data_IF_710721011201
#
_entry.id   IF_710721011201
#
_cell.length_a   1.000
_cell.length_b   1.000
_cell.length_c   1.000
_cell.angle_alpha   90.00
_cell.angle_beta   90.00
_cell.angle_gamma   90.00
#
_symmetry.space_group_name_H-M   'P 1'
#
loop_
_entity.id
_entity.type
_entity.pdbx_description
1 polymer ?
#
# COMPACT_ATOMS: atom_id res chain seq x y z
N UNK A 1 0.11 1.72 -1.19
CA UNK A 1 0.43 0.91 -2.22
C UNK A 1 1.53 2.42 -2.26
N UNK A 2 2.80 1.69 -2.15
CA UNK A 2 3.79 2.75 -2.24
C UNK A 2 4.51 1.97 -3.80
N UNK A 3 4.85 2.98 -4.47
CA UNK A 3 6.08 2.91 -5.67
C UNK A 3 7.27 3.44 -5.87
N UNK A 4 7.82 2.66 -6.66
CA UNK A 4 9.12 2.86 -6.27
C UNK A 4 10.08 2.27 -7.34
N UNK A 5 10.97 3.36 -8.08
CA UNK A 5 11.42 3.33 -9.42
C UNK A 5 13.20 2.95 -8.82
N UNK A 6 12.92 1.39 -9.92
CA UNK A 6 14.50 0.75 -10.31
C UNK A 6 15.40 0.39 -11.18
N UNK A 7 16.11 1.27 -11.38
CA UNK A 7 16.83 0.45 -12.85
C UNK A 7 15.95 1.04 -13.97
N UNK A 8 14.79 1.74 -14.02
CA UNK A 8 14.07 1.50 -15.12
C UNK A 8 12.76 0.57 -15.24
N UNK A 9 12.78 0.14 -13.49
CA UNK A 9 11.51 -0.74 -13.63
C UNK A 9 10.58 -0.28 -12.73
N UNK A 10 9.46 -0.22 -13.10
CA UNK A 10 9.11 0.25 -11.90
C UNK A 10 7.84 -0.68 -10.74
N UNK A 11 8.28 -1.28 -9.34
CA UNK A 11 7.91 -1.60 -8.75
C UNK A 11 6.80 -1.24 -7.58
N UNK A 12 5.89 -2.15 -7.31
CA UNK A 12 4.84 -1.39 -6.31
C UNK A 12 5.10 -2.64 -5.74
N UNK A 13 4.89 -1.65 -4.38
CA UNK A 13 4.47 -2.23 -2.70
C UNK A 13 3.22 -2.16 -2.05
N UNK A 14 2.87 -3.62 -1.64
CA UNK A 14 1.81 -3.23 -1.16
C UNK A 14 1.86 -3.00 0.29
N UNK A 15 1.01 -2.29 1.22
CA UNK A 15 1.59 -2.13 2.61
C UNK A 15 -0.16 -2.11 3.12
N UNK A 16 -0.22 -3.21 4.40
CA UNK A 16 -1.63 -3.08 5.03
C UNK A 16 -1.50 -3.24 6.24
N UNK A 17 -2.21 -2.01 6.65
CA UNK A 17 -2.05 -1.76 8.51
C UNK A 17 -3.62 -1.87 8.73
N UNK A 18 -3.59 -1.81 10.30
CA UNK A 18 -4.54 -2.04 10.76
C UNK A 18 -5.41 -0.27 10.75
N UNK A 19 -6.47 -0.44 10.71
CA UNK A 19 -7.60 1.41 10.37
C UNK A 19 -7.22 1.77 11.80
N UNK A 20 -6.77 1.54 12.92
CA UNK A 20 -6.55 2.36 13.91
C UNK A 20 -5.02 3.46 13.88
N UNK A 21 -4.42 3.17 13.05
CA UNK A 21 -3.64 4.03 12.34
C UNK A 21 -3.49 5.00 11.43
N UNK A 22 -3.49 6.10 11.68
CA UNK A 22 -3.11 6.97 10.64
C UNK A 22 -2.04 7.10 9.56
N UNK A 23 -2.89 6.84 8.88
CA UNK A 23 -2.14 6.32 7.05
C UNK A 23 -1.15 7.40 6.59
N UNK A 24 -1.12 8.66 7.36
CA UNK A 24 0.09 9.69 7.13
C UNK A 24 1.34 9.31 7.83
N UNK A 25 1.28 9.13 8.78
CA UNK A 25 1.96 8.85 10.02
C UNK A 25 2.67 7.26 9.81
N UNK A 26 2.22 6.59 9.65
CA UNK A 26 2.70 5.00 9.29
C UNK A 26 3.33 5.37 7.84
N UNK A 27 2.85 6.07 6.68
CA UNK A 27 3.61 6.27 5.16
C UNK A 27 4.90 6.98 5.41
N UNK A 28 5.05 8.14 6.54
CA UNK A 28 5.87 8.68 6.47
C UNK A 28 7.15 8.03 7.38
N UNK A 29 6.97 7.17 8.50
CA UNK A 29 7.84 6.71 8.83
C UNK A 29 8.27 4.99 8.07
N UNK A 30 7.43 4.99 6.90
CA UNK A 30 8.26 3.69 6.01
C UNK A 30 8.96 4.57 5.03
N UNK A 31 8.91 5.78 4.51
CA UNK A 31 9.65 6.52 3.74
C UNK A 31 10.88 7.18 4.07
N UNK A 32 11.16 7.16 5.64
CA UNK A 32 12.21 7.35 6.41
C UNK A 32 13.04 6.52 6.16
N UNK A 33 12.43 4.90 5.98
CA UNK A 33 13.27 3.77 6.41
C UNK A 33 13.26 3.10 5.41
N UNK A 34 12.37 1.85 5.47
CA UNK A 34 12.68 0.64 4.64
C UNK A 34 11.86 1.29 2.97
N UNK A 35 10.98 2.08 2.94
CA UNK A 35 10.49 2.53 1.82
C UNK A 35 11.03 3.94 1.12
N UNK A 36 12.22 4.35 1.79
CA UNK A 36 13.41 5.47 1.43
C UNK A 36 12.92 5.36 -0.33
N UNK A 37 12.80 6.90 -0.63
CA UNK A 37 12.47 7.11 -2.02
C UNK A 37 11.71 6.58 -3.28
N UNK A 38 10.73 6.01 -2.03
CA UNK A 38 9.06 5.52 -2.57
C UNK A 38 8.22 6.30 -2.82
N UNK A 39 7.29 6.88 -3.50
CA UNK A 39 5.91 7.27 -4.04
C UNK A 39 5.01 6.55 -3.62
N UNK A 40 3.57 7.51 -2.98
CA UNK A 40 2.64 7.05 -3.11
C UNK A 40 1.98 7.19 -3.81
N UNK A 41 1.69 5.20 -4.48
CA UNK A 41 1.01 5.68 -5.36
C UNK A 41 -0.62 5.50 -5.55
N UNK A 42 -1.13 4.75 -4.16
CA UNK A 42 -2.90 4.47 -4.16
C UNK A 42 -2.61 4.62 -2.56
N UNK A 43 -4.17 4.63 -1.63
CA UNK A 43 -4.48 4.50 -0.58
C UNK A 43 -6.18 4.38 -0.83
N UNK A 44 -6.56 3.28 0.43
CA UNK A 44 -7.64 3.43 0.54
C UNK A 44 -7.91 2.51 1.77
N UNK A 45 -8.83 1.04 2.00
CA UNK A 45 -9.17 -0.03 2.35
C UNK A 45 -9.58 -0.87 2.29
N UNK A 46 -9.39 -2.16 2.28
CA UNK A 46 -9.72 -3.57 1.62
C UNK A 46 -11.17 -3.91 2.59
N UNK A 47 -12.13 -3.82 1.72
CA UNK A 47 -13.59 -4.00 2.65
C UNK A 47 -13.41 -5.63 2.81
N UNK A 48 -14.11 -5.84 3.99
CA UNK A 48 -14.22 -7.43 4.89
C UNK A 48 -14.81 -8.20 4.26
N UNK A 49 -15.92 -7.56 3.18
CA UNK A 49 -17.03 -8.22 2.55
C UNK A 49 -16.97 -8.46 1.45
N UNK A 50 -15.67 -7.93 0.95
CA UNK A 50 -15.40 -8.70 -0.83
C UNK A 50 -13.74 -8.51 -0.74
N UNK A 51 -12.95 -8.55 0.10
CA UNK A 51 -11.54 -8.49 -0.09
C UNK A 51 -10.86 -7.39 -1.22
N UNK A 52 -12.15 -6.29 -1.50
CA UNK A 52 -11.07 -5.66 -2.33
C UNK A 52 -10.98 -4.06 -2.28
N UNK A 53 -9.50 -3.72 -2.79
CA UNK A 53 -9.48 -2.21 -2.17
C UNK A 53 -10.25 -1.26 -2.32
N UNK A 54 -10.78 -0.07 -1.85
CA UNK A 54 -11.97 0.37 -2.15
C UNK A 54 -11.49 2.16 -1.36
N UNK A 55 -12.09 3.02 -1.69
CA UNK A 55 -12.21 4.08 -1.40
C UNK A 55 -10.79 5.05 -1.40
N UNK A 56 -10.39 5.75 -0.10
CA UNK A 56 -9.60 7.10 -0.60
C UNK A 56 -8.64 7.19 1.28
N UNK A 57 -8.02 7.53 1.11
CA UNK A 57 -7.08 8.46 2.27
C UNK A 57 -7.40 9.62 2.30
N UNK A 58 -7.75 10.49 3.06
CA UNK A 58 -7.58 11.45 3.72
C UNK A 58 -6.20 12.19 3.48
N UNK A 59 -5.74 11.73 4.75
CA UNK A 59 -4.48 11.88 5.19
C UNK A 59 -3.29 12.05 4.23
N UNK A 60 -3.52 11.47 3.23
CA UNK A 60 -2.49 11.04 2.03
C UNK A 60 -2.71 11.77 0.77
N UNK A 61 -3.97 12.31 0.74
CA UNK A 61 -5.10 12.61 -0.60
C UNK A 61 -5.15 11.96 -1.74
N UNK A 62 -5.28 10.65 -1.48
CA UNK A 62 -4.63 9.50 -2.55
C UNK A 62 -5.95 8.79 -2.30
N UNK A 63 -6.77 8.13 -3.64
CA UNK A 63 -7.46 6.83 -3.33
C UNK A 63 -6.74 6.00 -3.97
N UNK A 64 -7.57 4.54 -3.76
CA UNK A 64 -7.56 3.58 -3.99
C UNK A 64 -7.19 3.07 -5.64
N UNK A 65 -6.56 2.42 -5.67
CA UNK A 65 -6.69 1.76 -7.47
C UNK A 65 -6.93 0.40 -7.76
N UNK A 66 -8.52 -0.12 -7.61
CA UNK A 66 -9.07 -1.09 -7.85
C UNK A 66 -8.08 -2.56 -8.63
N UNK A 67 -7.70 -1.56 -9.87
CA UNK A 67 -7.61 -2.83 -10.91
C UNK A 67 -5.97 -3.03 -10.61
N UNK A 68 -5.53 -1.99 -10.66
CA UNK A 68 -3.59 -2.05 -9.72
C UNK A 68 -3.29 -2.84 -8.10
N UNK A 69 -4.45 -2.34 -7.36
CA UNK A 69 -4.33 -2.78 -5.87
C UNK A 69 -4.68 -4.19 -5.49
N UNK A 70 -5.44 -4.55 -6.50
CA UNK A 70 -6.23 -6.10 -6.49
C UNK A 70 -4.65 -6.92 -6.67
N UNK A 71 -4.82 -6.71 -8.28
CA UNK A 71 -3.89 -7.46 -8.87
C UNK A 71 -2.50 -7.74 -7.59
N UNK A 72 -2.12 -6.58 -7.05
CA UNK A 72 -0.45 -6.46 -6.84
C UNK A 72 -0.89 -7.25 -4.96
N UNK A 73 -2.45 -6.90 -4.93
CA UNK A 73 -2.09 -7.71 -3.26
C UNK A 73 -2.43 -9.13 -3.76
N UNK A 74 -3.00 -9.35 -4.41
CA UNK A 74 -3.33 -10.59 -4.30
C UNK A 74 -1.93 -11.34 -4.69
N UNK A 75 -0.99 -11.17 -5.32
CA UNK A 75 0.26 -11.69 -6.10
C UNK A 75 1.32 -11.75 -5.13
N UNK A 76 1.22 -10.34 -3.63
CA UNK A 76 2.25 -10.51 -3.33
C UNK A 76 2.07 -11.55 -1.68
N UNK A 77 3.21 -12.07 -1.49
CA UNK A 77 3.42 -13.08 -0.03
C UNK A 77 3.17 -12.31 0.84
N UNK A 78 2.11 -12.71 1.48
CA UNK A 78 2.12 -11.54 3.12
C UNK A 78 3.08 -12.60 4.39
N UNK A 79 3.11 -14.04 3.71
CA UNK A 79 2.96 -15.44 4.46
C UNK A 79 4.82 -15.90 4.62
N UNK A 80 5.41 -15.50 4.71
CA UNK A 80 7.03 -15.63 5.66
C UNK A 80 6.93 -15.55 7.19
N UNK A 81 6.01 -15.77 7.57
CA UNK A 81 5.84 -15.76 9.17
C UNK A 81 5.07 -16.98 9.83
N UNK A 82 4.79 -18.36 9.26
CA UNK A 82 3.89 -19.33 9.81
C UNK A 82 5.58 -20.13 9.76
N UNK A 83 6.26 -20.17 10.98
CA UNK A 83 7.17 -21.30 11.93
C UNK A 83 6.98 -21.51 13.11
#
# INVERSE_FOLDING_TARGET
MFRQQQCGMTKLIPVIFPNDFVHKDVADALQQTVLKDSEIHSAGFISPLNLLPEGRSETLNVAADPDTDERVIKMNDYGAAWQ
#
